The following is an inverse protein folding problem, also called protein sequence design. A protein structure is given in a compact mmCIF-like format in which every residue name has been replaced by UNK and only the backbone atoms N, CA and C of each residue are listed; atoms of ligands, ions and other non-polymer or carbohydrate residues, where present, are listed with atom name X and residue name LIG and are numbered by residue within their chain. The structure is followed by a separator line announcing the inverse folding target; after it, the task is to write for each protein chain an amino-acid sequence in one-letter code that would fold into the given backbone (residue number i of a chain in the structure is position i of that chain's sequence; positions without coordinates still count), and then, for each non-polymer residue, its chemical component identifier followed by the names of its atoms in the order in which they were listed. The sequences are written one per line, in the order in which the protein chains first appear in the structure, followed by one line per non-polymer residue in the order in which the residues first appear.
data_IF_422967033322
#
_entry.id   IF_422967033322
#
_cell.length_a   1.000
_cell.length_b   1.000
_cell.length_c   1.000
_cell.angle_alpha   90.00
_cell.angle_beta   90.00
_cell.angle_gamma   90.00
#
_symmetry.space_group_name_H-M   'P 1'
#
loop_
_entity.id
_entity.type
_entity.pdbx_description
1 polymer ?
#
# COMPACT_ATOMS: atom_id res chain seq x y z
N UNK A 1 -15.38 -46.92 -44.86
CA UNK A 1 -13.72 -46.61 -44.85
C UNK A 1 -13.47 -45.81 -43.42
N UNK A 2 -12.82 -46.66 -42.54
CA UNK A 2 -11.94 -46.20 -41.16
C UNK A 2 -12.88 -44.71 -40.07
N UNK A 3 -13.37 -45.14 -38.83
CA UNK A 3 -12.63 -45.83 -37.60
C UNK A 3 -13.47 -45.70 -36.67
N UNK A 4 -14.40 -46.27 -35.90
CA UNK A 4 -13.57 -46.79 -34.69
C UNK A 4 -13.58 -45.29 -33.17
N UNK A 5 -13.54 -45.51 -32.22
CA UNK A 5 -13.83 -46.55 -31.04
C UNK A 5 -13.71 -46.00 -29.68
N UNK A 6 -15.14 -45.59 -29.08
CA UNK A 6 -15.65 -46.21 -27.99
C UNK A 6 -14.79 -46.82 -27.22
N UNK A 7 -15.11 -46.12 -25.49
CA UNK A 7 -14.86 -46.43 -24.51
C UNK A 7 -14.27 -47.93 -23.70
N UNK A 8 -13.45 -47.41 -22.89
CA UNK A 8 -12.91 -48.56 -21.47
C UNK A 8 -12.64 -48.15 -20.34
N UNK A 9 -13.27 -47.87 -19.47
CA UNK A 9 -12.80 -47.82 -17.83
C UNK A 9 -12.34 -49.18 -17.43
N UNK A 10 -10.90 -48.97 -16.71
CA UNK A 10 -10.79 -49.98 -15.60
C UNK A 10 -10.23 -49.72 -14.63
N UNK A 11 -10.60 -50.11 -13.57
CA UNK A 11 -10.31 -49.82 -12.13
C UNK A 11 -9.13 -50.43 -11.54
N UNK A 12 -8.66 -49.99 -10.35
CA UNK A 12 -7.93 -50.22 -9.58
C UNK A 12 -7.73 -51.81 -9.06
N UNK A 13 -6.48 -52.14 -8.50
CA UNK A 13 -6.02 -52.82 -7.72
C UNK A 13 -4.76 -53.06 -7.60
N UNK A 14 -4.31 -54.02 -6.22
CA UNK A 14 -2.84 -53.84 -5.71
C UNK A 14 -2.45 -55.12 -5.14
N UNK A 15 -1.48 -55.84 -4.89
CA UNK A 15 -0.24 -56.86 -4.09
C UNK A 15 -1.06 -58.21 -4.56
N UNK A 16 0.04 -58.99 -4.38
CA UNK A 16 0.91 -59.83 -3.94
C UNK A 16 1.93 -60.66 -4.59
N UNK A 17 3.06 -60.48 -3.30
CA UNK A 17 4.23 -61.74 -3.28
C UNK A 17 4.06 -62.90 -4.49
N UNK A 18 5.19 -63.79 -4.53
CA UNK A 18 6.21 -64.37 -3.98
C UNK A 18 7.35 -65.48 -4.85
N UNK A 19 8.93 -65.28 -4.64
CA UNK A 19 9.83 -65.50 -4.83
C UNK A 19 10.11 -67.01 -5.60
N UNK A 20 10.92 -67.48 -5.96
CA UNK A 20 12.24 -67.76 -5.72
C UNK A 20 13.09 -67.65 -6.11
N UNK A 21 14.51 -67.97 -5.73
CA UNK A 21 15.91 -68.33 -5.48
C UNK A 21 16.93 -68.14 -7.01
N UNK A 22 17.96 -68.12 -7.52
CA UNK A 22 19.01 -68.90 -8.19
C UNK A 22 20.00 -67.77 -7.33
N UNK A 23 20.91 -68.11 -6.49
CA UNK A 23 22.75 -68.27 -6.66
C UNK A 23 23.59 -68.38 -7.80
N UNK A 24 24.65 -67.76 -7.36
CA UNK A 24 26.21 -67.23 -7.77
C UNK A 24 26.52 -66.65 -9.08
N UNK A 25 27.73 -65.72 -9.08
CA UNK A 25 29.32 -66.27 -8.84
C UNK A 25 29.71 -64.70 -8.71
N UNK A 26 30.43 -64.32 -7.87
CA UNK A 26 32.15 -64.40 -7.74
C UNK A 26 32.99 -63.12 -8.60
N UNK A 27 33.57 -62.50 -7.63
CA UNK A 27 34.58 -61.17 -8.28
C UNK A 27 34.72 -60.72 -7.15
N UNK A 28 35.76 -60.71 -5.89
CA UNK A 28 36.54 -60.06 -5.24
C UNK A 28 37.74 -58.93 -6.09
N UNK A 29 37.75 -57.59 -5.83
CA UNK A 29 39.05 -56.80 -5.46
C UNK A 29 38.76 -55.76 -4.86
N UNK A 30 39.68 -56.47 -3.54
CA UNK A 30 39.90 -55.25 -2.39
C UNK A 30 40.95 -54.54 -3.03
N UNK A 31 40.77 -53.19 -2.60
CA UNK A 31 42.00 -52.49 -1.91
C UNK A 31 41.29 -50.81 -1.64
N UNK A 32 41.47 -50.93 -0.35
CA UNK A 32 41.98 -49.68 0.08
C UNK A 32 41.06 -48.04 -0.25
N UNK A 33 40.66 -47.78 0.60
CA UNK A 33 39.98 -46.03 1.45
C UNK A 33 41.53 -45.71 2.06
N UNK A 34 41.94 -44.20 1.50
CA UNK A 34 41.65 -43.54 2.64
C UNK A 34 41.63 -42.47 2.60
N UNK A 35 40.28 -41.60 3.02
CA UNK A 35 40.72 -40.44 3.80
C UNK A 35 39.93 -39.19 2.39
N UNK A 36 38.76 -38.63 2.96
CA UNK A 36 38.50 -37.54 2.25
C UNK A 36 36.71 -37.54 2.90
N UNK A 37 37.06 -37.35 3.84
CA UNK A 37 35.89 -36.05 4.74
C UNK A 37 36.18 -34.97 4.09
N UNK A 38 34.80 -34.42 3.30
CA UNK A 38 34.82 -33.15 3.46
C UNK A 38 34.50 -32.25 4.83
N UNK A 39 35.35 -30.86 5.31
CA UNK A 39 35.38 -30.18 6.43
C UNK A 39 34.09 -29.98 6.52
N UNK A 40 33.13 -30.95 7.83
CA UNK A 40 32.68 -30.63 8.67
C UNK A 40 32.53 -29.03 9.17
N UNK A 41 32.64 -28.28 8.85
CA UNK A 41 32.82 -26.80 9.37
C UNK A 41 31.66 -26.22 10.26
N UNK A 42 31.67 -27.00 11.65
CA UNK A 42 30.44 -26.62 12.57
C UNK A 42 31.50 -26.48 13.93
N UNK A 43 31.42 -24.95 14.78
CA UNK A 43 31.52 -25.05 15.86
C UNK A 43 32.98 -25.06 16.05
N UNK A 44 34.08 -23.95 15.76
CA UNK A 44 35.17 -23.59 16.35
C UNK A 44 33.92 -22.61 17.92
N UNK A 45 34.14 -23.07 18.77
CA UNK A 45 34.07 -22.47 20.09
C UNK A 45 35.42 -21.53 20.85
N UNK A 46 35.16 -20.29 19.81
CA UNK A 46 36.13 -19.81 20.11
C UNK A 46 35.50 -18.07 20.88
N UNK A 47 35.39 -18.17 22.04
CA UNK A 47 35.48 -16.85 23.19
C UNK A 47 34.10 -15.99 22.71
N UNK A 48 33.04 -15.99 24.03
CA UNK A 48 32.45 -14.95 24.12
C UNK A 48 32.86 -13.21 24.26
N UNK A 49 34.38 -13.15 24.25
CA UNK A 49 34.53 -11.53 24.14
C UNK A 49 34.80 -11.16 22.60
N UNK A 50 34.71 -12.10 21.47
CA UNK A 50 34.52 -11.59 20.49
C UNK A 50 33.24 -10.60 19.80
N UNK A 51 32.68 -10.70 20.51
CA UNK A 51 30.92 -11.10 20.03
C UNK A 51 30.47 -8.95 19.51
N UNK A 52 31.08 -8.73 20.37
CA UNK A 52 30.45 -6.88 20.35
C UNK A 52 31.69 -6.36 19.01
N UNK A 53 33.11 -7.08 19.46
CA UNK A 53 33.88 -6.32 18.15
C UNK A 53 33.53 -6.93 16.59
N UNK A 54 33.32 -8.15 16.63
CA UNK A 54 32.68 -8.69 15.50
C UNK A 54 31.37 -8.18 14.99
N UNK A 55 30.34 -7.88 15.61
CA UNK A 55 29.20 -7.18 15.52
C UNK A 55 29.72 -5.37 14.83
N UNK A 56 30.45 -5.23 15.54
CA UNK A 56 30.54 -3.38 15.67
C UNK A 56 31.64 -3.59 13.84
N UNK A 57 31.90 -4.64 13.84
CA UNK A 57 33.20 -4.36 11.92
C UNK A 57 32.00 -5.21 11.48
N UNK A 58 30.94 -6.31 11.43
CA UNK A 58 30.39 -6.49 10.71
C UNK A 58 28.96 -5.41 10.22
N UNK A 59 29.12 -5.03 11.50
CA UNK A 59 27.94 -3.61 10.86
C UNK A 59 28.64 -1.95 10.55
N UNK A 60 29.70 -2.75 10.74
CA UNK A 60 30.51 -1.76 9.91
C UNK A 60 30.34 0.33 10.13
N UNK A 61 30.55 0.56 11.49
CA UNK A 61 30.19 1.82 11.93
C UNK A 61 30.31 2.82 10.93
N UNK A 62 31.24 2.76 10.58
CA UNK A 62 31.48 4.04 9.46
C UNK A 62 30.99 4.34 8.71
N UNK A 63 30.54 3.75 8.13
CA UNK A 63 28.78 4.24 7.51
C UNK A 63 27.89 4.41 7.29
N UNK A 64 27.36 3.83 8.60
CA UNK A 64 26.47 4.27 9.13
C UNK A 64 26.51 5.85 9.97
N UNK A 65 27.61 6.20 10.31
CA UNK A 65 28.35 7.44 10.93
C UNK A 65 28.14 7.93 9.53
N UNK A 66 28.77 7.80 8.42
CA UNK A 66 28.83 8.51 7.66
C UNK A 66 27.44 9.74 6.87
N UNK A 67 26.20 8.36 7.27
CA UNK A 67 24.90 8.82 6.90
C UNK A 67 24.89 9.58 7.91
N UNK A 68 24.52 9.21 9.44
CA UNK A 68 24.47 10.40 10.65
C UNK A 68 24.83 11.95 9.93
N UNK A 69 26.09 11.53 10.08
CA UNK A 69 26.98 13.06 9.87
C UNK A 69 26.24 14.11 8.09
N UNK A 70 25.85 13.25 7.02
CA UNK A 70 25.35 13.70 5.99
C UNK A 70 23.98 14.53 6.43
N UNK A 71 23.09 13.30 7.03
CA UNK A 71 22.08 13.25 7.87
C UNK A 71 22.14 15.00 8.68
N UNK A 72 22.94 15.04 9.54
CA UNK A 72 23.46 15.90 10.92
C UNK A 72 23.75 17.56 10.04
N UNK A 73 24.67 17.31 9.07
CA UNK A 73 24.89 18.64 8.05
C UNK A 73 23.56 19.32 7.10
N UNK A 74 22.37 18.31 6.91
CA UNK A 74 21.67 18.65 5.97
C UNK A 74 20.60 19.52 6.82
N UNK A 75 20.52 18.83 7.91
CA UNK A 75 19.62 19.40 8.99
C UNK A 75 19.95 20.66 9.89
N UNK A 76 21.09 20.97 9.58
CA UNK A 76 22.03 22.13 10.35
C UNK A 76 21.66 23.06 9.09
N UNK A 77 21.55 22.81 8.04
CA UNK A 77 21.64 23.59 7.09
C UNK A 77 20.25 24.02 6.52
N UNK A 78 19.11 22.66 6.51
CA UNK A 78 17.70 22.89 7.01
C UNK A 78 17.44 24.46 7.99
N UNK A 79 17.79 24.01 9.06
CA UNK A 79 18.01 25.08 10.20
C UNK A 79 17.95 26.63 9.51
N UNK A 80 19.41 26.66 8.97
CA UNK A 80 19.83 27.98 8.57
C UNK A 80 18.84 28.70 7.22
N UNK A 81 18.01 27.72 6.46
CA UNK A 81 17.57 28.16 5.45
C UNK A 81 16.07 28.57 5.80
N UNK A 82 15.52 27.79 6.76
CA UNK A 82 14.12 27.98 7.60
C UNK A 82 14.66 29.60 8.24
N UNK A 83 15.70 29.80 9.02
CA UNK A 83 15.33 31.55 8.99
C UNK A 83 16.07 32.23 8.18
N UNK A 84 15.96 32.18 6.97
CA UNK A 84 16.22 32.78 5.36
C UNK A 84 17.64 33.52 5.56
N UNK A 85 18.49 32.22 6.41
CA UNK A 85 19.76 33.01 6.35
C UNK A 85 20.48 33.00 5.37
N UNK A 86 20.29 31.82 4.40
CA UNK A 86 20.87 31.62 2.98
C UNK A 86 19.53 31.43 2.22
N UNK A 87 20.36 31.82 0.76
CA UNK A 87 19.97 31.69 -0.57
C UNK A 87 19.79 30.70 -1.35
N UNK A 88 18.13 30.48 -2.23
CA UNK A 88 17.76 29.43 -2.61
C UNK A 88 19.11 28.16 -3.46
N UNK A 89 20.10 28.89 -4.07
CA UNK A 89 20.97 29.05 -4.63
C UNK A 89 22.41 27.90 -3.87
N UNK A 90 22.57 28.22 -2.48
CA UNK A 90 22.89 27.53 -1.91
C UNK A 90 22.68 26.60 -1.28
N UNK A 91 21.01 26.65 -1.02
CA UNK A 91 20.42 25.17 -0.45
C UNK A 91 20.16 24.29 -2.08
N UNK A 92 20.41 24.53 -2.79
CA UNK A 92 20.53 23.43 -3.86
C UNK A 92 21.88 23.34 -4.41
N UNK A 93 22.71 23.69 -3.61
CA UNK A 93 24.45 23.11 -4.15
C UNK A 93 24.80 22.85 -2.93
N UNK A 94 23.62 22.43 -1.72
CA UNK A 94 23.93 21.12 -0.90
C UNK A 94 23.08 19.91 -1.27
N UNK A 95 22.01 20.25 -2.20
CA UNK A 95 21.31 19.13 -2.45
C UNK A 95 22.38 18.76 -3.83
N UNK A 96 23.14 19.55 -4.86
CA UNK A 96 23.96 18.73 -5.45
C UNK A 96 24.97 17.89 -4.96
N UNK A 97 25.30 17.93 -3.94
CA UNK A 97 26.32 17.44 -3.10
C UNK A 97 25.75 16.41 -2.32
N UNK A 98 24.53 16.45 -2.06
CA UNK A 98 23.66 14.77 -1.29
C UNK A 98 23.74 13.95 -2.41
N UNK A 99 23.70 14.47 -3.69
CA UNK A 99 23.19 13.39 -4.62
C UNK A 99 24.63 12.92 -5.59
N UNK A 100 25.51 13.73 -5.49
CA UNK A 100 26.74 12.99 -5.63
C UNK A 100 27.32 12.23 -4.49
N UNK A 101 27.17 12.46 -3.10
CA UNK A 101 27.09 10.92 -1.88
C UNK A 101 26.05 9.99 -2.24
N UNK A 102 24.72 10.05 -2.66
CA UNK A 102 24.07 9.64 -2.98
C UNK A 102 24.75 8.36 -4.06
N UNK A 103 24.97 8.87 -5.24
CA UNK A 103 25.43 8.22 -6.36
C UNK A 103 27.27 7.30 -6.48
N UNK A 104 28.05 7.80 -5.13
CA UNK A 104 28.75 7.15 -4.49
C UNK A 104 28.70 5.94 -3.91
N UNK A 105 27.55 6.11 -3.01
CA UNK A 105 26.99 4.69 -2.29
C UNK A 105 25.95 3.88 -3.66
N UNK A 106 25.72 4.05 -4.04
CA UNK A 106 24.82 3.52 -5.11
C UNK A 106 26.21 2.27 -5.64
N UNK A 107 27.82 3.45 -6.59
CA UNK A 107 28.78 3.23 -7.00
C UNK A 107 29.25 2.00 -6.42
N UNK A 108 29.39 2.32 -4.94
CA UNK A 108 30.02 1.14 -3.81
C UNK A 108 29.05 0.14 -3.69
N UNK A 109 27.81 0.41 -3.82
CA UNK A 109 27.07 -0.96 -3.42
C UNK A 109 27.06 -1.96 -4.30
N UNK A 110 27.03 -1.43 -5.42
CA UNK A 110 27.08 -2.18 -7.00
C UNK A 110 28.36 -2.89 -6.69
N UNK A 111 28.92 -2.68 -6.76
CA UNK A 111 30.88 -3.22 -6.52
C UNK A 111 30.70 -4.21 -5.92
N UNK A 112 30.57 -3.39 -4.38
CA UNK A 112 30.50 -4.82 -3.65
C UNK A 112 29.85 -6.19 -3.81
N UNK A 113 28.20 -5.89 -4.19
CA UNK A 113 27.49 -7.02 -4.52
C UNK A 113 28.08 -7.86 -5.67
N UNK A 114 28.50 -6.72 -6.66
CA UNK A 114 28.91 -7.62 -7.94
C UNK A 114 29.95 -8.35 -7.53
N UNK A 115 30.90 -7.61 -7.03
CA UNK A 115 32.47 -8.54 -7.19
C UNK A 115 32.07 -9.68 -6.10
N UNK A 116 31.02 -9.77 -5.54
CA UNK A 116 31.07 -10.78 -3.65
C UNK A 116 31.83 -10.37 -2.74
N UNK A 117 32.51 -9.20 -3.42
CA UNK A 117 33.99 -8.78 -1.72
C UNK A 117 33.21 -8.73 -0.10
N UNK A 118 32.03 -7.90 -0.50
CA UNK A 118 31.40 -7.69 0.94
C UNK A 118 29.39 -7.47 0.79
N UNK A 119 28.94 -8.68 0.75
CA UNK A 119 27.32 -8.42 0.41
C UNK A 119 26.59 -8.20 1.74
N UNK A 120 26.48 -7.88 2.32
CA UNK A 120 26.07 -7.33 3.62
C UNK A 120 26.25 -6.09 3.72
N UNK A 121 27.51 -5.37 3.43
CA UNK A 121 28.00 -3.96 3.62
C UNK A 121 26.78 -3.40 1.91
N UNK A 122 27.25 -3.81 0.89
CA UNK A 122 26.89 -3.33 -0.23
C UNK A 122 24.98 -3.71 0.21
N UNK A 123 24.17 -4.39 0.46
CA UNK A 123 22.98 -4.54 0.85
C UNK A 123 22.63 -2.81 2.10
N UNK A 124 23.23 -2.67 2.74
CA UNK A 124 23.05 -1.72 3.87
C UNK A 124 23.55 -0.59 3.25
N UNK A 125 24.48 -0.79 2.19
CA UNK A 125 24.77 0.73 1.01
C UNK A 125 22.89 1.12 0.59
N UNK A 126 22.92 -0.07 -0.25
CA UNK A 126 21.31 0.08 -1.24
C UNK A 126 20.17 0.68 0.10
N UNK A 127 20.20 -0.16 1.23
CA UNK A 127 19.04 1.11 2.83
C UNK A 127 19.39 2.41 2.62
N UNK A 128 20.57 2.66 2.75
CA UNK A 128 20.82 4.11 3.17
C UNK A 128 20.74 4.83 1.67
N UNK A 129 21.01 4.74 0.49
CA UNK A 129 19.99 4.97 -0.68
C UNK A 129 18.79 5.04 -0.45
N UNK A 130 18.26 4.52 -0.34
CA UNK A 130 16.50 4.57 -0.06
C UNK A 130 16.13 5.38 0.98
N UNK A 131 16.86 5.48 2.34
CA UNK A 131 16.71 6.54 3.36
C UNK A 131 16.89 8.16 2.79
N UNK A 132 17.87 8.21 2.39
CA UNK A 132 17.99 9.48 1.57
C UNK A 132 16.67 9.70 0.31
N UNK A 133 16.52 8.63 -0.56
CA UNK A 133 15.28 9.30 -1.38
C UNK A 133 13.65 9.24 -0.57
N UNK A 134 13.90 8.80 0.83
CA UNK A 134 12.68 9.27 1.21
C UNK A 134 12.43 11.24 1.37
N UNK A 135 13.65 11.44 1.47
CA UNK A 135 14.08 13.15 1.74
C UNK A 135 13.32 13.16 3.61
N UNK A 136 14.35 12.54 4.22
CA UNK A 136 13.94 12.47 5.84
C UNK A 136 14.55 13.78 5.96
N UNK A 137 15.36 14.70 5.55
CA UNK A 137 15.63 16.01 5.85
C UNK A 137 14.80 17.28 5.44
N UNK A 138 13.39 17.02 4.73
CA UNK A 138 12.81 18.06 4.17
C UNK A 138 13.14 18.77 3.34
N UNK A 139 14.35 18.74 2.74
CA UNK A 139 14.62 19.96 1.70
C UNK A 139 14.35 20.49 0.56
N UNK A 140 13.33 19.80 0.28
CA UNK A 140 12.84 19.33 -1.18
C UNK A 140 11.64 20.63 -0.93
N UNK A 141 10.85 20.47 0.71
CA UNK A 141 9.91 21.10 0.84
C UNK A 141 10.21 22.64 1.20
N UNK A 142 11.69 22.92 1.96
CA UNK A 142 11.82 24.39 1.92
C UNK A 142 12.59 24.61 0.65
N UNK A 143 12.31 24.36 -0.18
CA UNK A 143 13.41 24.77 -1.69
C UNK A 143 11.44 25.14 -2.23
N UNK A 144 10.89 24.37 -2.25
CA UNK A 144 9.53 25.00 -2.39
C UNK A 144 8.91 26.12 -1.82
N UNK A 145 9.08 26.17 -0.68
CA UNK A 145 8.46 27.66 0.04
C UNK A 145 9.25 28.67 -0.62
N UNK A 146 10.75 28.45 -0.89
CA UNK A 146 11.46 29.74 -1.38
C UNK A 146 11.17 30.49 -2.84
N UNK A 147 11.27 29.36 -3.00
CA UNK A 147 10.63 29.85 -4.97
C UNK A 147 9.99 28.36 -5.61
N UNK A 148 8.39 28.65 -6.03
CA UNK A 148 7.81 27.55 -6.49
C UNK A 148 8.39 26.89 -8.11
N UNK A 149 9.18 27.66 -8.72
CA UNK A 149 9.61 27.38 -9.74
C UNK A 149 10.69 26.52 -9.81
N UNK A 150 11.66 26.68 -8.96
CA UNK A 150 12.67 26.26 -8.17
C UNK A 150 12.11 24.40 -7.51
N UNK A 151 11.69 24.72 -6.84
CA UNK A 151 10.64 23.55 -5.67
C UNK A 151 10.18 22.52 -7.11
N UNK A 152 9.52 22.49 -8.16
CA UNK A 152 9.15 21.82 -8.85
C UNK A 152 10.06 20.60 -9.56
N UNK A 153 11.26 22.13 -10.09
CA UNK A 153 12.41 22.04 -11.25
C UNK A 153 13.28 20.88 -10.26
N UNK A 154 13.34 20.73 -9.04
CA UNK A 154 15.05 19.96 -8.15
C UNK A 154 13.86 19.20 -7.66
N UNK A 155 12.52 19.21 -7.40
CA UNK A 155 11.70 17.74 -7.11
C UNK A 155 11.76 16.62 -8.26
N UNK A 156 11.54 17.29 -9.74
CA UNK A 156 11.66 16.90 -10.89
C UNK A 156 13.29 16.21 -11.04
N UNK A 157 14.27 17.01 -10.90
CA UNK A 157 15.77 16.57 -11.27
C UNK A 157 15.85 15.23 -10.09
N UNK A 158 15.20 15.65 -8.83
CA UNK A 158 15.24 14.60 -8.36
C UNK A 158 14.95 13.21 -8.51
N UNK A 159 13.39 13.12 -8.43
CA UNK A 159 12.81 12.19 -8.93
C UNK A 159 13.30 11.32 -10.04
N UNK A 160 13.77 11.89 -11.58
CA UNK A 160 14.87 11.23 -12.54
C UNK A 160 16.22 11.10 -12.14
N UNK A 161 16.54 11.52 -11.04
CA UNK A 161 18.02 11.12 -10.49
C UNK A 161 17.92 9.66 -9.68
N UNK A 162 16.55 9.54 -8.61
CA UNK A 162 16.16 8.50 -7.98
C UNK A 162 16.24 7.72 -9.15
N UNK A 163 15.09 7.41 -9.97
CA UNK A 163 14.29 6.43 -10.89
C UNK A 163 15.92 5.91 -11.53
N UNK A 164 16.76 7.18 -12.10
CA UNK A 164 18.22 6.33 -12.90
C UNK A 164 18.99 5.46 -11.43
N UNK A 165 19.23 5.86 -10.19
CA UNK A 165 19.63 5.50 -9.51
C UNK A 165 19.08 3.90 -9.19
N UNK A 166 17.94 3.89 -9.01
CA UNK A 166 16.96 2.66 -9.20
C UNK A 166 17.16 1.58 -10.56
N UNK A 167 16.95 2.73 -11.74
CA UNK A 167 17.72 1.67 -12.81
C UNK A 167 18.91 1.02 -12.81
N UNK A 168 19.88 1.60 -12.35
CA UNK A 168 21.30 1.53 -12.28
C UNK A 168 21.52 0.16 -11.37
N UNK A 169 21.05 0.00 -10.24
CA UNK A 169 20.65 -0.92 -9.36
C UNK A 169 20.11 -2.07 -9.83
N UNK A 170 19.19 -2.24 -10.99
CA UNK A 170 18.24 -2.97 -11.28
C UNK A 170 19.00 -3.41 -12.75
N UNK A 171 19.91 -2.91 -13.31
CA UNK A 171 20.51 -3.29 -14.55
C UNK A 171 22.00 -3.98 -14.38
N UNK A 172 22.57 -3.35 -12.95
CA UNK A 172 23.97 -3.68 -12.71
C UNK A 172 23.73 -5.00 -12.17
N UNK A 173 23.21 -5.49 -11.36
CA UNK A 173 22.52 -6.29 -10.25
C UNK A 173 22.04 -7.45 -11.10
N UNK A 174 21.40 -7.29 -12.18
CA UNK A 174 20.90 -8.59 -13.31
C UNK A 174 19.47 -8.74 -12.62
N UNK A 175 18.96 -7.58 -11.68
CA UNK A 175 17.47 -8.00 -11.01
C UNK A 175 16.31 -7.86 -12.24
N UNK A 176 15.71 -8.47 -12.33
CA UNK A 176 14.47 -8.50 -13.32
C UNK A 176 13.33 -7.79 -13.02
N UNK A 177 13.39 -6.70 -13.62
CA UNK A 177 12.69 -5.60 -13.85
C UNK A 177 10.99 -6.27 -13.45
N UNK A 178 10.37 -5.79 -12.75
CA UNK A 178 8.77 -6.08 -12.58
C UNK A 178 8.01 -4.93 -12.20
N UNK A 179 7.07 -4.39 -13.64
CA UNK A 179 6.85 -3.68 -13.56
C UNK A 179 5.66 -3.20 -12.55
N UNK A 180 4.83 -4.43 -12.32
CA UNK A 180 4.02 -4.23 -11.17
C UNK A 180 4.50 -4.11 -9.70
N UNK A 181 5.47 -4.50 -9.64
CA UNK A 181 6.45 -3.80 -8.16
C UNK A 181 6.72 -2.33 -8.12
N UNK A 182 7.33 -1.88 -9.18
CA UNK A 182 8.15 -0.68 -9.65
C UNK A 182 6.80 0.58 -9.48
N UNK A 183 5.83 0.76 -10.73
CA UNK A 183 4.92 1.42 -10.21
C UNK A 183 4.63 1.90 -8.90
N UNK A 184 4.48 1.13 -7.43
CA UNK A 184 3.87 1.85 -6.63
C UNK A 184 5.34 3.00 -5.86
N UNK A 185 6.46 2.01 -5.96
CA UNK A 185 7.86 3.29 -5.39
C UNK A 185 7.61 4.32 -5.81
N UNK A 186 7.75 4.22 -7.55
CA UNK A 186 8.01 5.47 -7.91
C UNK A 186 7.07 6.48 -7.75
N UNK A 187 5.73 6.50 -7.99
CA UNK A 187 4.47 6.98 -7.44
C UNK A 187 4.96 7.49 -6.47
N UNK A 188 4.84 6.87 -5.29
CA UNK A 188 4.80 7.05 -3.79
C UNK A 188 6.09 8.11 -3.34
N UNK A 189 7.76 8.07 -4.15
CA UNK A 189 8.54 9.39 -4.25
C UNK A 189 7.94 10.06 -4.97
N UNK A 190 7.06 10.19 -6.00
CA UNK A 190 6.63 11.51 -6.81
C UNK A 190 6.08 12.05 -5.85
N UNK A 191 4.97 11.29 -5.11
CA UNK A 191 4.15 12.06 -4.02
C UNK A 191 4.56 12.73 -3.16
N UNK A 192 5.70 12.00 -2.56
CA UNK A 192 6.57 12.72 -1.47
C UNK A 192 7.09 14.15 -1.71
N UNK A 193 7.54 13.99 -3.02
CA UNK A 193 8.09 15.20 -3.50
C UNK A 193 7.32 16.14 -4.20
N UNK A 194 6.11 15.82 -4.58
CA UNK A 194 5.25 17.00 -5.26
C UNK A 194 4.18 17.53 -4.44
N UNK A 195 3.66 16.22 -3.69
CA UNK A 195 2.62 16.71 -2.94
C UNK A 195 2.57 17.85 -1.38
N UNK A 196 4.48 17.88 -1.55
CA UNK A 196 4.27 19.60 -0.82
C UNK A 196 4.15 21.14 -1.47
N UNK A 197 5.23 20.62 -2.81
CA UNK A 197 5.14 21.90 -3.73
C UNK A 197 4.00 22.41 -4.37
N UNK A 198 2.83 20.88 -4.13
CA UNK A 198 1.34 21.00 -4.95
C UNK A 198 0.39 22.02 -3.97
N UNK A 199 0.46 21.52 -2.11
CA UNK A 199 0.05 22.29 -1.50
C UNK A 199 0.58 24.09 -0.96
N UNK A 200 1.75 24.46 -1.11
CA UNK A 200 2.42 25.84 -1.57
C UNK A 200 1.90 26.71 -2.18
N UNK A 201 2.06 25.74 -3.51
CA UNK A 201 1.43 26.70 -4.85
C UNK A 201 -0.18 27.14 -4.34
N UNK A 202 -1.20 25.54 -3.87
CA UNK A 202 -2.25 26.39 -3.43
C UNK A 202 -2.78 27.57 -2.34
N UNK A 203 -1.77 27.05 -1.49
CA UNK A 203 -2.09 28.00 -0.72
C UNK A 203 -1.55 29.63 -0.70
N UNK A 204 -0.25 29.97 -1.35
CA UNK A 204 0.46 31.22 -2.22
C UNK A 204 -1.13 31.68 -3.32
N UNK A 205 -1.38 31.16 -4.05
CA UNK A 205 -2.37 31.25 -4.93
C UNK A 205 -4.05 32.24 -4.47
N UNK A 206 -4.05 31.14 -3.33
CA UNK A 206 -5.40 31.68 -2.52
C UNK A 206 -4.79 33.20 -1.31
N UNK A 207 -3.44 33.13 -0.76
CA UNK A 207 -3.30 34.38 -0.55
C UNK A 207 -2.86 35.51 -1.66
N UNK A 208 -2.15 35.46 -2.85
CA UNK A 208 -2.05 36.23 -3.84
C UNK A 208 -3.28 37.02 -5.00
N UNK A 209 -4.19 36.13 -4.68
CA UNK A 209 -5.65 36.62 -5.90
C UNK A 209 -6.81 37.23 -4.92
N UNK A 210 -7.03 36.29 -3.57
CA UNK A 210 -8.38 37.36 -3.21
C UNK A 210 -7.97 37.65 -1.75
N UNK A 211 -7.13 38.52 -1.11
CA UNK A 211 -7.90 39.18 0.12
C UNK A 211 -9.12 39.21 0.58
N UNK A 212 -9.28 37.70 1.48
CA UNK A 212 -10.65 37.19 1.92
C UNK A 212 -11.39 36.32 2.17
N UNK A 213 -10.85 35.12 1.21
CA UNK A 213 -11.21 33.78 1.12
C UNK A 213 -10.18 32.90 1.59
N UNK A 214 -10.13 32.30 2.82
CA UNK A 214 -9.00 31.94 3.71
C UNK A 214 -9.10 30.31 3.15
N UNK A 215 -8.10 29.70 2.75
CA UNK A 215 -7.56 28.47 2.44
C UNK A 215 -8.47 27.71 3.17
N UNK A 216 -9.34 27.03 2.50
CA UNK A 216 -9.95 25.51 2.92
C UNK A 216 -9.04 24.42 2.95
N UNK A 217 -8.65 24.02 2.03
CA UNK A 217 -7.29 23.22 2.13
C UNK A 217 -7.99 21.65 2.43
N UNK A 218 -9.16 21.62 2.71
CA UNK A 218 -9.37 19.73 3.22
C UNK A 218 -9.82 18.87 1.80
N UNK A 219 -10.50 19.75 0.92
CA UNK A 219 -10.32 18.83 0.06
C UNK A 219 -8.83 18.31 -0.53
N UNK A 220 -8.13 19.70 -1.04
CA UNK A 220 -6.39 19.14 -1.32
C UNK A 220 -5.55 17.81 -0.70
N UNK A 221 -5.92 18.45 0.72
CA UNK A 221 -5.30 17.08 1.79
C UNK A 221 -5.76 15.88 1.17
N UNK A 222 -6.93 15.93 1.30
CA UNK A 222 -8.06 14.84 0.98
C UNK A 222 -7.58 13.86 0.16
N UNK A 223 -7.66 14.27 -1.00
CA UNK A 223 -6.99 13.88 -2.11
C UNK A 223 -5.97 12.92 -2.65
N UNK A 224 -4.67 14.45 -2.22
CA UNK A 224 -3.12 13.81 -1.76
C UNK A 224 -3.67 12.03 -1.13
N UNK A 225 -4.30 12.45 0.20
CA UNK A 225 -4.21 10.87 0.95
C UNK A 225 -4.58 9.75 0.15
N UNK A 226 -5.58 9.92 -0.78
CA UNK A 226 -6.40 9.02 -1.98
C UNK A 226 -5.60 8.57 -3.14
N UNK A 227 -5.00 9.58 -3.39
CA UNK A 227 -3.72 9.13 -4.07
C UNK A 227 -2.74 8.61 -3.85
N UNK A 228 -2.43 8.52 -2.55
CA UNK A 228 -1.98 7.73 -1.76
C UNK A 228 -1.67 6.55 -1.74
N UNK A 229 -3.63 6.53 -1.50
CA UNK A 229 -3.97 5.53 -1.36
C UNK A 229 -4.21 4.16 -2.98
N UNK A 230 -4.50 4.88 -3.65
CA UNK A 230 -4.65 4.20 -5.26
C UNK A 230 -3.14 3.65 -5.76
N UNK A 231 -2.10 4.73 -5.36
CA UNK A 231 -1.28 4.08 -5.80
C UNK A 231 -0.58 2.71 -5.60
N UNK A 232 -1.29 2.14 -4.42
CA UNK A 232 -1.21 1.28 -4.17
C UNK A 232 -1.99 0.09 -4.77
N UNK A 233 -3.09 0.43 -5.28
CA UNK A 233 -4.07 -0.78 -5.93
C UNK A 233 -2.79 -1.96 -7.15
N UNK A 234 -2.57 -1.20 -8.23
CA UNK A 234 -1.21 -2.12 -8.56
C UNK A 234 -0.90 -3.58 -8.18
N UNK A 235 -0.20 -2.99 -6.79
CA UNK A 235 0.34 -3.95 -6.46
C UNK A 235 -0.40 -5.14 -5.32
N UNK A 236 -1.43 -4.45 -4.97
CA UNK A 236 -3.09 -5.29 -4.39
C UNK A 236 -3.40 -6.33 -5.73
N UNK A 237 -3.65 -5.58 -6.50
CA UNK A 237 -4.61 -6.18 -7.80
C UNK A 237 -3.50 -7.36 -8.60
N UNK A 238 -2.53 -6.94 -8.81
CA UNK A 238 -1.13 -8.13 -8.81
C UNK A 238 -1.20 -9.44 -7.77
N UNK A 239 -1.37 -9.07 -6.84
CA UNK A 239 -1.25 -10.03 -5.70
C UNK A 239 -2.18 -10.38 -4.99
N UNK A 240 -3.25 -10.24 -5.33
CA UNK A 240 -5.17 -10.05 -5.10
C UNK A 240 -5.98 -11.97 -4.71
N UNK A 241 -5.00 -12.39 -5.64
CA UNK A 241 -5.13 -14.24 -5.20
C UNK A 241 -4.12 -15.05 -4.79
N UNK A 242 -2.75 -14.99 -5.59
CA UNK A 242 -1.88 -15.10 -5.05
C UNK A 242 -0.59 -14.20 -5.30
N UNK A 243 0.17 -14.39 -4.10
CA UNK A 243 1.31 -13.31 -3.43
C UNK A 243 2.33 -13.96 -4.60
N UNK A 244 3.08 -12.98 -5.36
CA UNK A 244 3.77 -13.39 -6.32
C UNK A 244 5.51 -12.51 -5.17
N UNK A 245 5.04 -11.89 -3.91
CA UNK A 245 5.91 -11.32 -3.37
C UNK A 245 6.51 -12.60 -2.24
N UNK A 246 6.02 -13.66 -1.87
CA UNK A 246 6.42 -15.10 -1.31
C UNK A 246 7.54 -15.74 -1.90
N UNK A 247 7.57 -16.04 -3.29
CA UNK A 247 7.96 -16.68 -3.70
C UNK A 247 9.57 -16.04 -4.54
N UNK A 248 10.77 -16.86 -3.51
CA UNK A 248 12.05 -16.26 -3.62
C UNK A 248 12.21 -16.25 -5.02
N UNK A 249 12.97 -15.31 -5.05
CA UNK A 249 13.81 -14.95 -6.72
C UNK A 249 15.63 -15.08 -6.44
N UNK A 250 15.83 -16.15 -6.82
CA UNK A 250 17.30 -16.45 -6.42
C UNK A 250 17.97 -15.44 -7.61
N UNK A 251 18.79 -14.40 -6.95
CA UNK A 251 19.88 -13.36 -7.92
C UNK A 251 21.06 -13.82 -7.30
N UNK A 252 22.08 -13.64 -8.13
CA UNK A 252 23.30 -13.94 -7.95
C UNK A 252 24.08 -13.51 -7.05
N UNK A 253 23.49 -11.36 -7.33
CA UNK A 253 24.21 -10.73 -6.24
C UNK A 253 24.12 -10.59 -4.75
N UNK A 254 22.68 -10.27 -4.75
CA UNK A 254 21.30 -10.28 -4.04
C UNK A 254 20.85 -10.93 -3.23
N UNK A 255 21.31 -12.32 -3.44
CA UNK A 255 20.82 -13.60 -3.06
C UNK A 255 19.67 -13.62 -3.50
N UNK A 256 18.72 -13.21 -2.70
CA UNK A 256 17.05 -13.11 -3.13
C UNK A 256 16.45 -11.72 -3.26
N UNK A 257 16.32 -11.39 -4.34
CA UNK A 257 16.12 -10.17 -5.45
C UNK A 257 14.06 -9.83 -4.68
N UNK A 258 13.51 -10.82 -4.07
CA UNK A 258 12.43 -10.67 -3.09
C UNK A 258 12.82 -10.05 -2.47
N UNK A 259 13.37 -10.10 -1.03
CA UNK A 259 13.84 -9.31 -0.06
C UNK A 259 14.21 -7.99 -0.76
N UNK A 260 14.65 -7.75 -1.80
CA UNK A 260 15.09 -5.97 -2.62
C UNK A 260 13.91 -5.26 -2.70
N UNK A 261 13.01 -6.33 -3.36
CA UNK A 261 11.56 -5.78 -3.78
C UNK A 261 10.75 -5.52 -2.45
N UNK A 262 10.88 -6.23 -1.39
CA UNK A 262 10.30 -5.86 -0.44
C UNK A 262 10.58 -4.60 0.44
N UNK A 263 11.86 -4.24 0.74
CA UNK A 263 12.67 -2.94 0.82
C UNK A 263 12.17 -1.76 -0.31
N UNK A 264 12.23 -2.08 -1.44
CA UNK A 264 11.72 -1.15 -2.31
C UNK A 264 9.85 -0.95 -2.40
N UNK A 265 8.76 -1.79 -1.07
CA UNK A 265 7.70 -1.55 -1.50
C UNK A 265 7.45 -0.98 -0.25
N UNK A 266 7.95 -1.68 0.39
CA UNK A 266 7.66 -1.61 2.55
C UNK A 266 8.00 -0.24 2.74
N UNK A 267 9.21 0.18 2.51
CA UNK A 267 10.34 1.43 2.68
C UNK A 267 9.25 2.86 2.54
N UNK A 268 8.90 2.83 1.07
CA UNK A 268 8.13 3.77 0.70
C UNK A 268 6.73 3.82 1.25
N UNK A 269 6.12 2.46 1.92
CA UNK A 269 4.57 2.38 2.04
C UNK A 269 4.79 3.07 4.10
N UNK A 270 5.59 2.58 4.01
CA UNK A 270 6.03 3.49 5.57
C UNK A 270 6.62 4.72 5.71
N UNK A 271 6.85 5.32 5.12
CA UNK A 271 7.87 7.05 5.10
C UNK A 271 6.50 8.12 4.26
N UNK A 272 6.16 7.05 3.38
CA UNK A 272 4.86 8.45 2.32
C UNK A 272 3.68 8.67 3.58
N UNK A 273 3.46 8.06 4.37
CA UNK A 273 2.26 8.60 5.23
C UNK A 273 2.98 9.57 6.31
N UNK A 274 4.27 9.29 6.56
CA UNK A 274 5.07 10.32 7.73
C UNK A 274 5.28 11.60 6.91
N UNK A 275 5.55 11.06 5.67
CA UNK A 275 5.59 12.93 4.82
C UNK A 275 4.60 13.36 4.29
N UNK A 276 3.69 13.04 4.23
CA UNK A 276 2.47 13.27 4.38
C UNK A 276 1.96 14.22 5.54
N UNK A 277 2.41 13.62 6.93
CA UNK A 277 2.11 13.92 7.86
C UNK A 277 2.82 15.29 8.28
N UNK A 278 4.14 15.10 8.03
CA UNK A 278 4.93 16.09 8.64
C UNK A 278 5.28 17.23 7.18
N UNK A 279 4.70 16.81 5.71
CA UNK A 279 5.17 18.31 5.26
C UNK A 279 4.06 19.13 4.88
N UNK A 280 2.46 18.15 4.12
CA UNK A 280 1.49 18.37 3.63
C UNK A 280 0.58 18.91 4.58
N UNK A 281 0.00 17.75 5.99
CA UNK A 281 -0.99 18.00 6.40
C UNK A 281 -0.14 19.40 8.09
N UNK A 282 1.01 19.12 8.33
CA UNK A 282 1.61 19.95 8.94
C UNK A 282 1.47 21.97 8.37
N UNK A 283 1.91 21.68 6.94
CA UNK A 283 1.78 23.42 6.63
C UNK A 283 -0.20 23.53 6.32
N UNK A 284 -0.43 22.58 5.59
CA UNK A 284 -1.77 22.86 5.36
C UNK A 284 -2.49 23.35 7.20
N UNK A 285 -2.25 22.53 8.14
CA UNK A 285 -3.02 22.57 9.04
C UNK A 285 -2.16 24.50 9.61
N UNK A 286 -1.37 24.91 9.52
CA UNK A 286 -0.76 26.03 9.60
C UNK A 286 -1.57 27.35 9.00
N UNK A 287 -1.62 26.72 7.73
CA UNK A 287 -2.64 28.08 6.86
C UNK A 287 -4.23 27.69 7.25
N UNK A 288 -4.25 26.25 7.73
CA UNK A 288 -5.91 26.71 8.42
C UNK A 288 -5.91 25.19 9.48
N UNK A 289 -6.05 25.60 10.50
CA UNK A 289 -6.02 24.56 12.01
C UNK A 289 -7.08 23.40 11.75
N UNK A 290 -8.72 24.23 11.17
CA UNK A 290 -9.72 22.95 11.12
C UNK A 290 -9.18 21.46 9.82
N UNK A 291 -7.64 21.44 10.06
CA UNK A 291 -7.08 20.58 8.62
C UNK A 291 -6.77 19.34 10.09
N UNK A 292 -5.98 20.07 10.63
CA UNK A 292 -5.37 19.33 11.74
C UNK A 292 -6.22 17.74 12.77
N UNK A 293 -7.91 18.54 12.49
CA UNK A 293 -8.80 17.72 13.05
C UNK A 293 -9.78 16.39 11.73
N UNK A 294 -8.68 16.15 10.93
CA UNK A 294 -9.49 15.78 9.47
C UNK A 294 -9.08 14.24 9.47
N UNK A 295 -9.72 13.81 11.01
CA UNK A 295 -8.83 11.92 11.25
C UNK A 295 -9.13 11.08 10.19
N UNK A 296 -10.49 11.33 9.41
CA UNK A 296 -10.97 10.45 8.39
C UNK A 296 -10.30 10.71 6.79
N UNK A 297 -9.23 11.52 6.93
CA UNK A 297 -8.44 11.82 5.78
C UNK A 297 -7.30 10.10 5.45
N UNK A 298 -7.24 9.86 6.87
CA UNK A 298 -6.37 8.08 6.40
C UNK A 298 -6.96 7.17 6.20
N UNK A 299 -8.36 7.33 6.25
CA UNK A 299 -8.83 6.05 5.69
C UNK A 299 -9.16 5.25 4.30
N UNK A 300 -8.89 6.12 3.29
CA UNK A 300 -8.09 6.03 1.81
C UNK A 300 -7.00 5.20 1.93
N UNK A 301 -5.90 5.60 2.36
CA UNK A 301 -4.52 4.94 2.84
C UNK A 301 -4.80 3.56 3.97
N UNK A 302 -5.16 3.78 4.79
CA UNK A 302 -5.48 2.61 5.96
C UNK A 302 -6.25 1.19 4.81
N UNK A 303 -7.76 1.94 4.43
CA UNK A 303 -7.96 0.67 3.61
C UNK A 303 -7.14 -0.31 2.34
N UNK A 304 -6.44 0.74 1.74
CA UNK A 304 -5.73 0.33 0.78
C UNK A 304 -4.38 -0.38 1.44
N UNK A 305 -4.03 0.20 2.35
CA UNK A 305 -2.57 -0.01 2.92
C UNK A 305 -3.13 -1.77 3.97
N UNK A 306 -3.92 -1.95 4.26
CA UNK A 306 -4.09 -3.26 4.80
C UNK A 306 -3.89 -4.49 3.56
N UNK A 307 -4.57 -4.29 2.48
CA UNK A 307 -4.76 -4.86 1.63
C UNK A 307 -3.22 -5.49 0.39
N UNK A 308 -2.45 -4.02 1.13
CA UNK A 308 -0.98 -3.80 0.46
C UNK A 308 -0.19 -4.58 1.23
N UNK A 309 -0.10 -4.72 2.47
CA UNK A 309 0.12 -5.27 3.23
C UNK A 309 -0.04 -6.98 3.18
N UNK A 310 -1.22 -6.91 3.12
CA UNK A 310 -1.95 -8.76 3.12
C UNK A 310 -1.19 -9.38 1.60
N UNK A 311 -0.36 -8.36 1.22
CA UNK A 311 0.15 -9.21 -0.44
C UNK A 311 1.68 -9.60 0.18
N UNK A 312 1.95 -9.14 1.04
CA UNK A 312 3.22 -9.78 1.56
C UNK A 312 3.08 -10.76 2.66
N UNK A 313 2.14 -10.85 3.30
CA UNK A 313 2.22 -11.56 4.42
C UNK A 313 0.57 -12.97 4.41
N UNK A 314 0.06 -13.06 3.18
CA UNK A 314 -1.23 -13.61 2.67
C UNK A 314 -0.92 -15.60 3.55
N UNK A 315 0.39 -15.65 3.16
CA UNK A 315 0.23 -17.36 3.62
C UNK A 315 0.21 -17.18 4.86
N UNK A 316 1.15 -16.11 5.66
CA UNK A 316 1.20 -16.40 6.96
C UNK A 316 -0.11 -16.08 7.46
N UNK A 317 -1.11 -14.90 7.12
CA UNK A 317 -2.25 -14.89 7.46
C UNK A 317 -3.37 -15.85 7.50
N UNK A 318 -3.30 -16.38 6.38
CA UNK A 318 -3.85 -17.66 6.17
C UNK A 318 -3.52 -19.30 6.90
N UNK A 319 -2.44 -18.70 7.45
CA UNK A 319 -2.18 -19.93 8.60
C UNK A 319 -2.70 -19.74 9.93
N UNK A 320 -2.62 -18.45 10.33
CA UNK A 320 -3.12 -17.73 11.66
C UNK A 320 -4.46 -17.92 11.31
N UNK A 321 -5.27 -17.11 10.16
CA UNK A 321 -6.88 -16.72 9.74
C UNK A 321 -6.94 -17.55 8.61
N UNK A 322 -8.76 -17.70 8.70
CA UNK A 322 -8.75 -17.78 7.14
C UNK A 322 -8.83 -16.01 7.05
N UNK A 323 -8.44 -16.01 5.26
CA UNK A 323 -8.18 -15.13 4.62
C UNK A 323 -9.58 -14.48 4.54
N UNK A 324 -10.69 -14.72 4.43
CA UNK A 324 -12.12 -14.62 4.65
C UNK A 324 -12.14 -13.64 6.41
N UNK A 325 -11.91 -14.28 7.03
CA UNK A 325 -12.46 -13.95 8.50
C UNK A 325 -11.40 -12.52 8.46
N UNK A 326 -9.93 -12.36 8.27
CA UNK A 326 -9.07 -11.64 8.30
C UNK A 326 -9.60 -10.23 7.52
N UNK A 327 -9.83 -10.31 6.23
CA UNK A 327 -10.90 -9.22 5.41
C UNK A 327 -11.70 -9.11 5.77
N UNK A 328 -12.69 -9.65 6.29
CA UNK A 328 -14.19 -9.02 7.10
C UNK A 328 -13.71 -8.46 8.33
N UNK A 329 -12.77 -8.65 9.38
CA UNK A 329 -12.10 -8.19 10.70
C UNK A 329 -11.78 -6.44 9.77
N UNK A 330 -10.86 -6.64 9.20
CA UNK A 330 -10.09 -5.44 8.66
C UNK A 330 -11.25 -4.02 7.82
N UNK A 331 -11.98 -4.83 7.30
CA UNK A 331 -13.48 -4.19 6.71
C UNK A 331 -14.14 -3.62 7.46
N UNK A 332 -14.45 -4.48 8.72
CA UNK A 332 -15.67 -4.06 9.94
C UNK A 332 -14.73 -3.04 10.65
N UNK A 333 -14.02 -2.85 11.13
CA UNK A 333 -12.80 -2.18 11.52
C UNK A 333 -12.62 -0.71 11.43
N UNK A 334 -12.69 -1.03 9.77
CA UNK A 334 -12.29 0.80 9.04
C UNK A 334 -13.63 1.22 8.84
N UNK A 335 -14.71 0.40 8.65
CA UNK A 335 -16.39 0.59 8.70
C UNK A 335 -16.54 1.19 9.56
N UNK A 336 -16.12 0.86 11.31
CA UNK A 336 -16.16 1.88 11.96
C UNK A 336 -15.64 2.89 12.74
N UNK A 337 -14.28 2.59 11.85
CA UNK A 337 -13.37 3.99 11.76
C UNK A 337 -14.10 4.98 10.99
N UNK A 338 -14.51 4.74 10.07
CA UNK A 338 -15.18 5.71 9.01
C UNK A 338 -16.33 6.49 9.61
N UNK A 339 -17.26 5.52 10.38
CA UNK A 339 -18.39 5.97 11.51
C UNK A 339 -18.17 6.88 12.64
N UNK A 340 -17.01 6.24 13.56
CA UNK A 340 -16.51 7.69 13.78
C UNK A 340 -15.75 8.93 13.81
N UNK A 341 -15.17 8.40 12.66
CA UNK A 341 -14.50 9.85 12.08
C UNK A 341 -15.42 11.13 10.87
N UNK A 342 -16.57 10.20 10.73
CA UNK A 342 -17.38 11.07 10.09
C UNK A 342 -17.43 12.46 10.43
N UNK A 343 -17.54 13.36 9.57
CA UNK A 343 -17.86 14.56 9.32
C UNK A 343 -19.76 14.87 9.14
N UNK A 344 -20.19 16.06 9.27
CA UNK A 344 -21.47 16.07 9.43
C UNK A 344 -21.18 17.84 8.55
N UNK A 345 -20.34 18.84 8.95
CA UNK A 345 -20.39 20.16 7.96
C UNK A 345 -19.82 19.50 6.89
N UNK A 346 -20.68 20.75 6.00
CA UNK A 346 -20.78 20.66 4.39
C UNK A 346 -19.57 20.01 3.61
N UNK A 347 -18.63 20.77 3.68
CA UNK A 347 -17.23 20.15 3.13
C UNK A 347 -16.95 18.44 3.83
N UNK A 348 -17.03 18.21 5.27
CA UNK A 348 -16.93 17.00 5.64
C UNK A 348 -17.33 15.99 5.52
N UNK A 349 -18.93 16.18 4.89
CA UNK A 349 -19.52 15.40 4.42
C UNK A 349 -19.56 15.23 3.48
N UNK A 350 -19.15 15.77 2.19
CA UNK A 350 -18.87 15.53 0.99
C UNK A 350 -17.84 14.41 0.55
N UNK A 351 -16.61 14.59 1.60
CA UNK A 351 -15.39 13.50 1.47
C UNK A 351 -15.67 12.22 2.68
N UNK A 352 -16.37 12.44 3.30
CA UNK A 352 -17.13 11.39 4.56
C UNK A 352 -18.13 10.68 3.47
N UNK A 353 -18.74 11.15 2.28
CA UNK A 353 -19.42 10.14 1.80
C UNK A 353 -18.66 9.21 0.54
N UNK A 354 -17.14 9.75 0.09
CA UNK A 354 -16.30 8.77 -0.64
C UNK A 354 -15.65 8.23 0.22
N UNK A 355 -15.61 8.14 1.06
CA UNK A 355 -15.10 7.43 2.49
C UNK A 355 -16.07 6.07 2.23
N UNK A 356 -17.45 6.44 2.41
CA UNK A 356 -18.63 5.23 2.49
C UNK A 356 -18.20 4.35 1.45
N UNK A 357 -18.20 5.01 -0.13
CA UNK A 357 -18.26 4.30 -1.29
C UNK A 357 -17.01 3.28 -0.90
N UNK A 358 -15.96 3.94 -0.96
CA UNK A 358 -14.44 3.59 -0.66
C UNK A 358 -14.72 1.71 -0.02
N UNK A 359 -15.08 2.21 1.42
CA UNK A 359 -15.56 1.12 1.88
C UNK A 359 -17.07 -0.12 1.27
N UNK A 360 -17.85 0.52 0.98
CA UNK A 360 -18.74 -0.48 0.30
C UNK A 360 -18.55 -1.02 -0.91
N UNK A 361 -17.39 -0.48 -1.54
CA UNK A 361 -17.08 -0.92 -2.98
C UNK A 361 -15.80 -2.35 -2.85
N UNK A 362 -15.21 -1.84 -0.96
CA UNK A 362 -13.99 -3.02 -0.99
C UNK A 362 -14.65 -4.21 -0.03
N UNK A 363 -16.17 -3.92 0.12
CA UNK A 363 -16.88 -5.27 0.87
C UNK A 363 -17.48 -5.90 -0.05
N UNK A 364 -17.66 -5.36 -1.58
CA UNK A 364 -18.11 -5.68 -2.20
C UNK A 364 -17.75 -6.54 -3.01
N UNK A 365 -16.08 -6.10 -3.38
CA UNK A 365 -15.09 -6.98 -3.72
C UNK A 365 -14.93 -7.92 -3.21
N UNK A 366 -14.64 -7.68 -1.85
CA UNK A 366 -14.29 -8.84 -1.01
C UNK A 366 -15.33 -9.98 -1.22
N UNK A 367 -16.80 -9.61 -0.94
CA UNK A 367 -17.76 -10.48 -1.03
C UNK A 367 -17.64 -10.95 -2.47
N UNK A 368 -18.11 -10.55 -3.43
CA UNK A 368 -17.76 -11.32 -4.79
C UNK A 368 -16.61 -12.12 -4.91
N UNK A 369 -15.46 -11.69 -4.96
CA UNK A 369 -14.03 -12.47 -5.34
C UNK A 369 -13.60 -13.07 -4.45
N UNK A 370 -14.47 -12.72 -3.38
CA UNK A 370 -13.42 -14.34 -1.95
C UNK A 370 -14.72 -14.96 -1.60
N UNK A 371 -15.93 -14.69 -2.07
CA UNK A 371 -16.95 -15.27 -1.80
C UNK A 371 -17.12 -15.10 0.12
N UNK A 372 -16.85 -13.58 0.59
CA UNK A 372 -17.16 -13.86 1.56
C UNK A 372 -18.35 -13.32 2.20
N UNK A 373 -19.43 -14.22 2.90
CA UNK A 373 -20.58 -14.00 3.37
C UNK A 373 -20.98 -12.82 4.67
N UNK A 374 -19.85 -13.21 5.26
CA UNK A 374 -19.69 -11.99 6.52
C UNK A 374 -19.69 -10.51 6.20
N UNK A 375 -18.83 -10.00 4.91
CA UNK A 375 -18.77 -8.99 4.02
C UNK A 375 -20.15 -8.85 3.43
N UNK A 376 -20.33 -9.70 3.10
CA UNK A 376 -21.93 -9.89 2.35
C UNK A 376 -23.05 -8.92 3.28
N UNK A 377 -23.38 -9.95 4.15
CA UNK A 377 -23.91 -9.91 5.21
C UNK A 377 -23.97 -8.48 5.72
N UNK A 378 -22.72 -7.94 6.24
CA UNK A 378 -22.54 -6.56 6.46
C UNK A 378 -22.82 -4.90 5.58
N UNK A 379 -22.67 -5.94 4.03
CA UNK A 379 -22.87 -4.27 3.63
C UNK A 379 -24.70 -4.99 3.31
N UNK A 380 -25.11 -5.85 3.66
CA UNK A 380 -26.73 -5.56 4.05
C UNK A 380 -27.13 -4.56 5.15
N UNK A 381 -26.38 -4.55 6.21
CA UNK A 381 -26.61 -3.62 7.39
C UNK A 381 -26.32 -2.24 7.10
N UNK A 382 -25.02 -1.95 6.30
CA UNK A 382 -24.76 -0.89 5.91
C UNK A 382 -25.78 0.12 4.62
N UNK A 383 -26.24 -0.87 4.12
CA UNK A 383 -27.33 -0.40 2.94
C UNK A 383 -28.50 -0.37 4.13
N UNK A 384 -28.83 -1.16 5.00
CA UNK A 384 -30.49 -1.02 5.90
C UNK A 384 -30.14 0.65 6.15
N UNK A 385 -29.03 0.99 6.63
CA UNK A 385 -28.72 2.33 7.49
C UNK A 385 -29.20 3.43 6.92
N UNK A 386 -28.51 3.03 5.16
CA UNK A 386 -28.52 4.14 4.08
C UNK A 386 -29.93 4.53 3.83
N UNK A 387 -30.54 3.24 3.47
CA UNK A 387 -32.00 3.60 3.14
C UNK A 387 -32.83 3.50 4.15
N UNK A 388 -32.19 3.33 5.09
CA UNK A 388 -33.65 3.69 6.77
C UNK A 388 -33.40 5.18 7.06
N UNK A 389 -32.06 6.16 6.72
CA UNK A 389 -32.07 7.26 6.74
C UNK A 389 -32.78 7.99 5.65
N UNK A 390 -32.37 7.31 3.85
CA UNK A 390 -33.17 7.53 2.63
C UNK A 390 -34.96 7.73 3.14
N UNK A 391 -35.15 6.95 4.13
CA UNK A 391 -36.53 6.24 4.36
C UNK A 391 -37.01 7.56 4.81
N UNK A 392 -36.41 7.72 6.41
CA UNK A 392 -36.69 8.77 7.58
C UNK A 392 -36.69 9.69 7.14
N UNK A 393 -35.82 10.85 5.75
CA UNK A 393 -35.66 12.11 5.54
C UNK A 393 -36.85 11.68 4.32
N UNK A 394 -37.44 11.22 4.06
CA UNK A 394 -38.27 10.95 3.17
C UNK A 394 -39.59 10.96 3.67
N UNK A 395 -39.64 10.16 4.46
CA UNK A 395 -40.52 10.34 5.90
C UNK A 395 -40.91 11.74 6.29
N UNK A 396 -39.62 12.44 6.83
CA UNK A 396 -39.75 13.44 6.94
C UNK A 396 -40.20 14.50 5.82
N UNK A 397 -39.68 14.48 5.06
CA UNK A 397 -40.25 15.69 3.45
C UNK A 397 -41.55 15.17 3.58
N UNK A 398 -42.28 13.49 3.39
CA UNK A 398 -43.72 13.58 3.34
C UNK A 398 -44.23 13.63 4.11
N UNK A 399 -44.17 13.82 5.50
CA UNK A 399 -44.50 14.13 6.81
C UNK A 399 -44.83 16.00 6.95
N UNK A 400 -44.24 16.41 6.69
CA UNK A 400 -43.93 17.92 6.15
C UNK A 400 -44.87 18.15 5.06
N UNK A 401 -45.06 17.42 3.90
CA UNK A 401 -45.57 18.22 2.89
C UNK A 401 -46.68 17.97 3.66
N UNK A 402 -47.24 16.50 3.95
CA UNK A 402 -48.44 16.01 4.12
C UNK A 402 -49.38 17.13 5.27
N UNK A 403 -48.36 18.00 6.31
CA UNK A 403 -48.94 18.68 7.42
C UNK A 403 -49.09 20.28 5.86
N UNK A 404 -48.94 20.05 5.13
CA UNK A 404 -49.44 21.47 4.36
C UNK A 404 -50.20 21.14 3.43
N UNK A 405 -50.40 19.95 2.90
CA UNK A 405 -51.59 19.65 2.18
C UNK A 405 -53.00 19.78 3.03
N UNK A 406 -54.10 20.50 2.22
CA UNK A 406 -55.28 20.88 2.68
C UNK A 406 -56.13 19.30 2.48
N UNK A 407 -57.21 19.51 3.76
CA UNK A 407 -58.12 18.64 3.71
C UNK A 407 -58.56 18.48 2.54
N UNK A 408 -59.17 18.69 1.97
CA UNK A 408 -59.31 18.38 0.22
C UNK A 408 -58.29 17.28 -0.37
N UNK A 409 -57.46 17.51 0.04
CA UNK A 409 -56.24 17.07 -1.07
C UNK A 409 -55.81 15.85 -0.24
N UNK A 410 -55.93 15.74 1.02
CA UNK A 410 -55.98 14.23 1.96
C UNK A 410 -56.77 13.55 1.47
N UNK A 411 -58.37 14.10 1.05
CA UNK A 411 -59.84 13.05 0.49
C UNK A 411 -59.25 12.81 -0.71
N UNK A 412 -58.35 13.43 -1.48
CA UNK A 412 -58.43 13.16 -2.94
C UNK A 412 -57.20 11.95 -2.88
N UNK A 413 -55.87 11.68 -2.10
CA UNK A 413 -55.08 11.04 -2.17
C UNK A 413 -55.49 9.55 -1.24
N UNK A 414 -55.92 9.89 -0.13
CA UNK A 414 -57.15 9.07 0.43
C UNK A 414 -57.82 7.67 -0.35
N UNK A 415 -58.51 8.93 -1.20
CA UNK A 415 -59.35 7.79 -1.83
C UNK A 415 -58.70 7.67 -3.34
N UNK A 416 -57.88 8.14 -3.74
CA UNK A 416 -56.65 7.32 -4.83
C UNK A 416 -55.84 5.92 -4.00
N UNK A 417 -55.31 6.43 -3.33
CA UNK A 417 -54.81 5.32 -2.13
C UNK A 417 -55.60 4.07 -2.17
N UNK A 418 -57.10 4.34 -1.85
CA UNK A 418 -57.25 2.80 -1.76
C UNK A 418 -58.10 2.03 -2.89
N UNK A 419 -58.29 3.01 -4.10
CA UNK A 419 -58.25 2.64 -5.61
C UNK A 419 -57.02 1.78 -5.78
N UNK A 420 -55.72 1.80 -5.83
CA UNK A 420 -54.61 1.28 -5.75
C UNK A 420 -54.03 0.07 -5.08
N UNK A 421 -54.74 -0.02 -3.46
CA UNK A 421 -54.31 -1.20 -2.63
C UNK A 421 -55.22 -2.03 -3.31
N UNK A 422 -56.80 -1.72 -3.74
CA UNK A 422 -57.94 -2.25 -4.18
C UNK A 422 -57.69 -3.43 -5.50
N UNK A 423 -56.79 -2.41 -6.10
CA UNK A 423 -56.48 -2.92 -7.39
C UNK A 423 -55.46 -3.97 -7.31
N UNK A 424 -54.09 -3.88 -6.39
CA UNK A 424 -53.04 -4.70 -6.24
C UNK A 424 -53.42 -5.57 -5.42
N UNK A 425 -54.43 -5.41 -4.31
CA UNK A 425 -55.38 -6.42 -3.61
C UNK A 425 -55.77 -7.12 -5.03
N UNK A 426 -56.65 -7.14 -5.63
CA UNK A 426 -57.84 -7.95 -6.83
C UNK A 426 -56.42 -8.54 -7.45
N UNK A 427 -55.16 -8.08 -7.88
CA UNK A 427 -54.14 -8.66 -9.12
C UNK A 427 -53.17 -9.56 -7.95
N UNK A 428 -53.18 -9.91 -6.28
CA UNK A 428 -52.56 -10.46 -6.07
C UNK A 428 -53.84 -11.54 -5.11
N UNK A 429 -55.46 -11.48 -5.23
CA UNK A 429 -55.98 -12.25 -5.32
C UNK A 429 -55.98 -13.65 -6.70
N UNK A 430 -55.98 -12.66 -8.18
CA UNK A 430 -55.83 -13.35 -9.16
C UNK A 430 -54.25 -14.20 -9.42
N UNK A 431 -53.24 -13.67 -8.63
CA UNK A 431 -51.73 -14.01 -8.91
C UNK A 431 -52.25 -15.88 -8.05
N UNK A 432 -52.61 -15.97 -7.01
CA UNK A 432 -52.83 -16.73 -6.30
C UNK A 432 -53.56 -17.95 -6.25
N UNK A 433 -54.66 -17.99 -7.48
CA UNK A 433 -55.43 -18.58 -8.01
C UNK A 433 -54.47 -19.67 -9.01
N UNK A 434 -53.64 -19.04 -9.64
CA UNK A 434 -52.61 -20.24 -10.09
C UNK A 434 -51.64 -21.05 -9.85
N UNK A 435 -51.28 -20.87 -8.44
CA UNK A 435 -50.65 -21.70 -7.30
C UNK A 435 -51.02 -22.86 -6.70
N UNK A 436 -52.82 -22.74 -6.91
CA UNK A 436 -53.34 -23.96 -6.53
C UNK A 436 -53.68 -25.16 -7.30
N UNK A 437 -52.94 -25.30 -8.36
CA UNK A 437 -53.53 -26.20 -9.50
C UNK A 437 -51.80 -26.72 -10.05
N UNK A 438 -51.21 -27.08 -8.93
CA UNK A 438 -49.92 -28.08 -9.46
C UNK A 438 -49.55 -28.98 -7.87
#
# INVERSE_FOLDING_TARGET
MTENISNQEIQTQQADAVKPECSRDAGDIHTETPEGEPPSGNAGDDGENGGWMRLIIDANPLYLMSVLLMIAGLYLVNGAASENAVGVGTVAGFFGVQNVYEIVLVAMAIYLLRTGTNSRHGKLLLFFVMVFLADLTFYQVRIAVMDRSWGFTLSTFYLVLGAVKVWAVFTWLEIKIRWERLVYPLMAFATIYYAPNYIYSVIDSTGSGNSGMPFSGQVDVYMIWLVAAAIQLPVIVANWRKSSLEEAEPNPYVGDATTFSWALLLFPFAILPFQLEKNVMADATAGNPAIGKLTFVYLPYLLAGVFFFQSFFRTQIAKIYSINVYDATVLIGLTLFALFTARSDEIGNGLSTINWYLIFGAHLVVALTRRNLVCAGFLGLVAIRYFGLGIKTAAGNIYEYGRTLSTTTWAALLMAGSFVSLGLGFLLSIGTKKLRKS
#
